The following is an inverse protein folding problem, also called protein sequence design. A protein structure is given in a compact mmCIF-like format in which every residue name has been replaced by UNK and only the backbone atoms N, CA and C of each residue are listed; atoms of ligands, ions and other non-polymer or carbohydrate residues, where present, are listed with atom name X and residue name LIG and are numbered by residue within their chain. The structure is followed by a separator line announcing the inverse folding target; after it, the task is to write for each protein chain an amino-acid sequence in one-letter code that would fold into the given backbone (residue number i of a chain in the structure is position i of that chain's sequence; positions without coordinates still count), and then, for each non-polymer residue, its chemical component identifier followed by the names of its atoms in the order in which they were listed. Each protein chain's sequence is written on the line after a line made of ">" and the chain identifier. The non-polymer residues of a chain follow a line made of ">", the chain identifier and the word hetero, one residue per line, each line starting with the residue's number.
data_IF_915332853401
#
_entry.id   IF_915332853401
#
_cell.length_a   1.000
_cell.length_b   1.000
_cell.length_c   1.000
_cell.angle_alpha   90.00
_cell.angle_beta   90.00
_cell.angle_gamma   90.00
#
_symmetry.space_group_name_H-M   'P 1'
#
loop_
_entity.id
_entity.type
_entity.pdbx_description
1 polymer ?
#
# COMPACT_ATOMS: atom_id res chain seq x y z
N UNK A 1 -9.32 -46.78 -10.87
CA UNK A 1 -10.79 -45.95 -10.62
C UNK A 1 -10.00 -44.46 -10.94
N UNK A 2 -10.58 -43.87 -11.67
CA UNK A 2 -10.47 -43.09 -12.54
C UNK A 2 -10.96 -41.59 -11.60
N UNK A 3 -10.26 -41.17 -11.11
CA UNK A 3 -10.23 -39.81 -10.62
C UNK A 3 -11.07 -38.39 -11.44
N UNK A 4 -12.30 -38.60 -11.51
CA UNK A 4 -13.09 -37.84 -12.20
C UNK A 4 -12.32 -36.64 -11.63
N UNK A 5 -11.60 -35.12 -11.82
CA UNK A 5 -12.06 -34.08 -11.71
C UNK A 5 -13.20 -33.35 -11.58
N UNK A 6 -14.00 -33.14 -10.57
CA UNK A 6 -15.30 -32.66 -10.73
C UNK A 6 -15.08 -31.38 -10.91
N UNK A 7 -15.26 -31.13 -12.26
CA UNK A 7 -15.45 -29.60 -12.72
C UNK A 7 -16.47 -28.78 -12.11
N UNK A 8 -16.27 -27.59 -11.49
CA UNK A 8 -16.95 -27.23 -10.85
C UNK A 8 -17.74 -25.94 -11.42
N UNK A 9 -19.03 -26.40 -11.79
CA UNK A 9 -19.95 -26.06 -12.89
C UNK A 9 -19.69 -24.06 -12.73
N UNK A 10 -19.35 -23.54 -14.16
CA UNK A 10 -19.65 -22.34 -14.59
C UNK A 10 -20.23 -21.30 -13.55
N UNK A 11 -20.31 -20.90 -12.83
CA UNK A 11 -21.52 -20.01 -12.17
C UNK A 11 -22.02 -19.20 -12.77
N UNK A 12 -23.71 -19.55 -13.08
CA UNK A 12 -24.10 -18.75 -13.72
C UNK A 12 -24.09 -16.78 -13.72
N UNK A 13 -24.02 -16.29 -14.75
CA UNK A 13 -24.30 -14.82 -14.35
C UNK A 13 -25.39 -14.44 -13.54
N UNK A 14 -24.85 -13.84 -12.25
CA UNK A 14 -25.50 -13.72 -10.97
C UNK A 14 -25.55 -12.45 -10.35
N UNK A 15 -26.58 -11.57 -9.69
CA UNK A 15 -26.02 -10.42 -9.05
C UNK A 15 -25.55 -11.05 -7.58
N UNK A 16 -26.33 -11.96 -7.39
CA UNK A 16 -26.27 -13.14 -5.90
C UNK A 16 -24.34 -13.11 -5.95
N UNK A 17 -23.61 -13.53 -7.17
CA UNK A 17 -22.11 -14.11 -7.13
C UNK A 17 -21.71 -13.18 -6.57
N UNK A 18 -21.82 -11.76 -6.15
CA UNK A 18 -20.70 -10.77 -6.04
C UNK A 18 -19.79 -10.80 -4.83
N UNK A 19 -20.56 -12.14 -3.85
CA UNK A 19 -19.86 -12.39 -2.74
C UNK A 19 -18.69 -13.95 -2.95
N UNK A 20 -19.31 -14.29 -4.20
CA UNK A 20 -18.31 -15.63 -4.25
C UNK A 20 -17.17 -15.47 -4.95
N UNK A 21 -16.26 -15.96 -4.74
CA UNK A 21 -14.56 -16.14 -5.18
C UNK A 21 -14.68 -15.98 -6.64
N UNK A 22 -15.83 -17.38 -7.12
CA UNK A 22 -15.05 -17.62 -8.61
C UNK A 22 -16.53 -17.51 -9.17
N UNK A 23 -17.30 -16.44 -8.53
CA UNK A 23 -18.69 -16.25 -8.79
C UNK A 23 -18.45 -14.70 -10.18
N UNK A 24 -19.40 -15.04 -11.27
CA UNK A 24 -19.87 -13.88 -12.35
C UNK A 24 -20.52 -13.43 -12.16
N UNK A 25 -20.50 -11.86 -12.49
CA UNK A 25 -21.01 -10.57 -11.88
C UNK A 25 -21.65 -10.59 -12.95
N UNK A 26 -22.68 -9.44 -13.61
CA UNK A 26 -23.26 -8.93 -14.41
C UNK A 26 -22.27 -7.79 -14.82
N UNK A 27 -21.57 -7.81 -16.29
CA UNK A 27 -20.82 -6.53 -16.61
C UNK A 27 -21.10 -4.97 -16.00
N UNK A 28 -22.32 -5.07 -15.98
CA UNK A 28 -23.36 -3.34 -16.14
C UNK A 28 -22.99 -3.01 -14.11
N UNK A 29 -22.67 -4.35 -13.53
CA UNK A 29 -22.59 -4.01 -12.09
C UNK A 29 -20.67 -4.33 -11.55
N UNK A 30 -20.54 -5.01 -12.25
CA UNK A 30 -18.83 -5.06 -12.42
C UNK A 30 -17.75 -4.19 -12.54
N UNK A 31 -18.61 -3.21 -13.59
CA UNK A 31 -17.88 -2.15 -13.89
C UNK A 31 -17.51 -1.31 -13.05
N UNK A 32 -19.31 -0.61 -12.58
CA UNK A 32 -19.52 0.55 -11.41
C UNK A 32 -18.66 0.07 -10.40
N UNK A 33 -18.46 -1.10 -9.44
CA UNK A 33 -18.20 -1.50 -8.88
C UNK A 33 -16.37 -1.82 -8.21
N UNK A 34 -15.93 -1.97 -9.98
CA UNK A 34 -14.23 -2.24 -10.17
C UNK A 34 -14.16 -0.36 -10.66
N UNK A 35 -14.99 0.41 -10.90
CA UNK A 35 -14.46 1.67 -10.16
C UNK A 35 -14.63 2.55 -9.29
N UNK A 36 -15.37 2.27 -8.29
CA UNK A 36 -14.81 2.83 -7.20
C UNK A 36 -13.65 2.31 -6.44
N UNK A 37 -13.44 0.48 -6.60
CA UNK A 37 -12.68 0.06 -5.47
C UNK A 37 -11.08 0.76 -6.42
N UNK A 38 -10.91 1.18 -7.72
CA UNK A 38 -9.74 1.89 -8.05
C UNK A 38 -9.87 3.16 -7.81
N UNK A 39 -11.12 3.74 -8.07
CA UNK A 39 -10.68 5.28 -6.93
C UNK A 39 -10.40 5.24 -5.50
N UNK A 40 -11.02 4.30 -4.78
CA UNK A 40 -11.05 3.91 -3.48
C UNK A 40 -8.92 3.91 -3.19
N UNK A 41 -8.86 2.89 -4.03
CA UNK A 41 -7.10 2.69 -3.66
C UNK A 41 -6.58 3.32 -4.65
N UNK A 42 -6.46 4.10 -5.32
CA UNK A 42 -5.79 5.36 -6.02
C UNK A 42 -5.39 6.30 -5.33
N UNK A 43 -5.99 6.97 -4.08
CA UNK A 43 -5.86 7.44 -3.21
C UNK A 43 -4.87 7.34 -2.03
N UNK A 44 -5.57 5.95 -1.60
CA UNK A 44 -4.72 5.34 -0.34
C UNK A 44 -3.28 4.83 -0.74
N UNK A 45 -2.81 4.64 -2.18
CA UNK A 45 -1.44 4.17 -2.79
C UNK A 45 -0.97 5.34 -2.86
N UNK A 46 -1.61 6.67 -3.37
CA UNK A 46 -0.70 8.30 -3.26
C UNK A 46 -0.38 8.48 -2.01
N UNK A 47 -1.07 8.58 -0.77
CA UNK A 47 -0.72 9.00 0.34
C UNK A 47 0.63 9.29 1.10
N UNK A 48 1.01 7.65 1.40
CA UNK A 48 2.39 7.57 1.62
C UNK A 48 3.51 7.81 0.52
N UNK A 49 3.34 7.22 -0.62
CA UNK A 49 4.33 7.97 -1.35
C UNK A 49 4.00 9.32 -1.33
N UNK A 50 3.68 10.26 -1.66
CA UNK A 50 3.65 11.83 -1.48
C UNK A 50 4.63 12.09 -0.13
N UNK A 51 3.89 11.38 1.21
CA UNK A 51 4.33 11.57 2.80
C UNK A 51 5.75 11.28 2.40
N UNK A 52 6.50 10.80 1.60
CA UNK A 52 8.01 10.31 1.62
C UNK A 52 8.67 11.01 0.95
N UNK A 53 8.07 11.06 -0.31
CA UNK A 53 8.52 12.22 -1.41
C UNK A 53 8.68 13.75 -1.09
N UNK A 54 7.66 13.82 -0.26
CA UNK A 54 7.41 15.47 0.18
C UNK A 54 9.04 15.66 1.46
N UNK A 55 9.34 14.67 1.77
CA UNK A 55 10.24 14.67 3.26
C UNK A 55 11.53 14.70 2.72
N UNK A 56 11.67 13.74 0.90
CA UNK A 56 12.94 13.33 0.94
C UNK A 56 13.75 14.24 0.41
N UNK A 57 15.69 14.13 0.77
CA UNK A 57 16.22 14.92 -0.06
C UNK A 57 17.00 14.45 -0.98
N UNK A 58 17.63 14.95 -1.83
CA UNK A 58 19.06 14.27 -2.41
C UNK A 58 20.09 14.15 -2.14
N UNK A 59 20.65 13.15 -2.78
CA UNK A 59 22.15 12.34 -1.92
C UNK A 59 22.86 13.44 -2.00
N UNK A 60 23.38 13.66 -1.04
CA UNK A 60 24.57 14.60 -1.19
C UNK A 60 24.77 16.15 -1.27
N UNK A 61 23.67 16.72 -1.78
CA UNK A 61 23.21 17.89 -1.67
C UNK A 61 21.91 18.62 -0.36
N UNK A 62 21.50 17.64 0.01
CA UNK A 62 21.01 18.11 1.58
C UNK A 62 19.17 18.61 0.44
N UNK A 63 19.21 19.05 -0.77
CA UNK A 63 18.44 19.67 -1.25
C UNK A 63 17.01 18.68 -1.20
N UNK A 64 15.58 19.39 -1.31
CA UNK A 64 14.03 18.73 -1.64
C UNK A 64 14.20 18.07 -3.17
N UNK A 65 13.27 17.25 -2.83
CA UNK A 65 12.79 16.64 -4.70
C UNK A 65 12.15 17.70 -5.16
N UNK A 66 12.53 17.96 -6.51
CA UNK A 66 11.66 18.54 -7.56
C UNK A 66 10.25 18.25 -7.57
N UNK A 67 9.22 19.06 -8.02
CA UNK A 67 8.05 18.37 -8.37
C UNK A 67 7.75 17.90 -9.60
N UNK A 68 8.93 17.57 -10.55
CA UNK A 68 8.91 16.67 -11.88
C UNK A 68 9.41 15.64 -11.14
N UNK A 69 10.45 15.18 -10.30
CA UNK A 69 10.90 14.15 -9.48
C UNK A 69 9.63 13.30 -8.62
N UNK A 70 9.17 14.13 -8.02
CA UNK A 70 7.85 13.28 -7.28
C UNK A 70 7.06 12.83 -8.01
N UNK A 71 6.65 13.65 -8.84
CA UNK A 71 5.75 13.58 -10.04
C UNK A 71 5.93 12.12 -10.76
N UNK A 72 7.24 11.63 -11.18
CA UNK A 72 7.36 10.85 -11.29
C UNK A 72 7.63 9.72 -10.76
N UNK A 73 8.14 9.59 -9.37
CA UNK A 73 8.08 8.76 -8.33
C UNK A 73 6.86 8.32 -8.05
N UNK A 74 6.01 8.96 -7.92
CA UNK A 74 3.93 8.63 -8.25
C UNK A 74 3.91 7.84 -9.54
N UNK A 75 4.05 8.32 -10.50
CA UNK A 75 4.05 7.44 -12.02
C UNK A 75 4.64 5.69 -11.68
N UNK A 76 5.80 5.94 -10.87
CA UNK A 76 6.43 4.71 -10.92
C UNK A 76 6.23 3.41 -9.90
N UNK A 77 5.43 4.02 -8.62
CA UNK A 77 5.09 3.48 -7.83
C UNK A 77 3.55 2.89 -8.11
N UNK A 78 2.80 3.74 -8.93
CA UNK A 78 1.05 3.86 -9.12
C UNK A 78 1.47 2.40 -10.52
N UNK A 79 2.17 2.72 -10.94
CA UNK A 79 2.74 1.67 -12.22
C UNK A 79 3.05 -0.24 -11.47
N UNK A 80 3.97 0.13 -10.43
CA UNK A 80 4.20 -1.00 -9.73
C UNK A 80 3.27 -1.54 -9.00
N UNK A 81 1.99 -1.11 -8.59
CA UNK A 81 1.06 -1.12 -8.08
C UNK A 81 -0.04 -1.87 -8.69
N UNK A 82 -0.41 -1.08 -9.63
CA UNK A 82 -0.40 -1.87 -10.58
C UNK A 82 -0.34 -3.20 -11.75
N UNK A 83 1.26 -3.50 -11.74
CA UNK A 83 1.92 -5.19 -12.18
C UNK A 83 1.66 -5.91 -11.01
N UNK A 84 2.20 -5.13 -9.81
CA UNK A 84 2.02 -6.65 -8.43
C UNK A 84 0.70 -6.39 -8.08
N UNK A 85 -0.71 -6.11 -8.43
CA UNK A 85 -2.29 -5.93 -8.25
C UNK A 85 -2.27 -7.19 -9.47
N UNK A 86 -1.78 -7.15 -10.68
CA UNK A 86 -2.06 -7.99 -11.57
C UNK A 86 -1.60 -9.74 -11.47
N UNK A 87 -0.31 -9.41 -10.75
CA UNK A 87 0.38 -10.56 -10.61
C UNK A 87 -0.61 -11.50 -9.14
N UNK A 88 -0.98 -10.62 -8.13
CA UNK A 88 -1.75 -11.09 -7.00
C UNK A 88 -2.86 -11.69 -7.75
N UNK A 89 -3.58 -11.51 -8.51
CA UNK A 89 -4.59 -11.58 -9.07
C UNK A 89 -4.69 -12.69 -10.29
N UNK A 90 -3.97 -13.23 -11.14
CA UNK A 90 -3.31 -14.05 -11.86
C UNK A 90 -1.91 -14.42 -11.66
N UNK A 91 -2.05 -15.81 -10.77
CA UNK A 91 -0.47 -16.03 -10.00
C UNK A 91 0.34 -16.75 -11.39
N UNK A 92 1.43 -16.26 -11.04
CA UNK A 92 2.68 -16.52 -12.00
C UNK A 92 3.19 -17.58 -10.62
N UNK A 93 3.22 -18.87 -11.18
CA UNK A 93 4.14 -19.94 -10.71
C UNK A 93 3.68 -20.33 -9.21
N UNK A 94 4.09 -19.86 -7.78
CA UNK A 94 4.19 -19.69 -6.74
C UNK A 94 4.19 -18.31 -6.00
N UNK A 95 3.98 -17.36 -6.98
CA UNK A 95 3.38 -15.65 -6.58
C UNK A 95 1.49 -15.68 -6.78
N UNK A 96 0.92 -15.11 -5.75
CA UNK A 96 0.00 -14.39 -6.01
C UNK A 96 -1.37 -15.54 -5.12
N UNK A 97 -2.10 -14.91 -4.72
CA UNK A 97 -2.82 -15.92 -4.29
C UNK A 97 -4.30 -15.71 -4.89
N UNK A 98 -4.51 -15.33 -6.08
CA UNK A 98 -6.03 -14.92 -6.90
C UNK A 98 -6.85 -14.63 -5.99
N UNK A 99 -6.67 -13.80 -4.85
CA UNK A 99 -7.80 -12.47 -4.44
C UNK A 99 -7.31 -11.24 -4.99
N UNK A 100 -8.78 -10.54 -5.01
CA UNK A 100 -9.31 -9.08 -5.40
C UNK A 100 -8.22 -8.28 -4.55
N UNK A 101 -7.13 -8.78 -4.21
CA UNK A 101 -6.72 -7.94 -3.20
C UNK A 101 -5.86 -6.58 -4.35
N UNK A 102 -5.68 -5.30 -3.83
CA UNK A 102 -4.98 -4.52 -5.00
C UNK A 102 -3.72 -4.16 -3.76
N UNK A 103 -2.59 -4.33 -4.37
CA UNK A 103 -0.66 -4.28 -3.99
C UNK A 103 -0.85 -3.03 -4.39
N UNK A 104 0.03 -2.44 -3.14
CA UNK A 104 0.07 -0.91 -2.85
C UNK A 104 1.40 -0.48 -1.90
N UNK A 105 2.20 0.43 -2.14
CA UNK A 105 2.63 1.15 -0.45
C UNK A 105 2.19 1.00 0.83
N UNK A 106 3.00 0.39 1.12
CA UNK A 106 2.46 0.02 2.89
C UNK A 106 2.88 0.67 3.51
N UNK A 107 1.90 1.44 4.83
CA UNK A 107 1.97 2.14 5.60
C UNK A 107 3.01 1.85 6.63
N UNK A 108 3.73 0.68 6.73
CA UNK A 108 3.97 0.18 7.79
C UNK A 108 5.56 -0.01 7.66
N UNK A 109 6.20 1.12 6.71
CA UNK A 109 7.13 0.94 6.34
C UNK A 109 7.68 2.86 6.36
N UNK A 110 6.87 3.24 6.57
CA UNK A 110 6.94 4.19 6.42
C UNK A 110 7.60 5.40 7.14
N UNK A 111 7.52 5.22 8.59
CA UNK A 111 8.65 5.70 9.69
C UNK A 111 10.22 5.59 9.62
N UNK A 112 9.97 4.21 8.49
CA UNK A 112 11.60 3.55 8.30
C UNK A 112 12.06 4.43 6.84
N UNK A 113 10.99 4.78 6.08
CA UNK A 113 11.51 5.28 4.84
C UNK A 113 12.09 6.87 4.90
N UNK A 114 11.25 7.03 5.85
CA UNK A 114 11.39 8.90 6.32
C UNK A 114 12.92 8.91 7.11
N UNK A 115 12.63 7.70 8.14
CA UNK A 115 14.03 8.02 8.55
C UNK A 115 15.46 8.00 7.15
N UNK A 116 15.24 7.28 6.43
CA UNK A 116 16.62 6.96 5.46
C UNK A 116 16.25 8.21 4.38
N UNK A 117 15.53 8.54 3.72
CA UNK A 117 15.25 9.70 2.27
C UNK A 117 15.68 11.10 3.26
N UNK A 118 15.35 11.10 4.56
CA UNK A 118 15.75 12.27 5.37
C UNK A 118 17.20 12.94 5.48
N UNK A 119 17.85 11.68 5.49
CA UNK A 119 19.28 11.66 5.72
C UNK A 119 19.68 12.21 4.20
N UNK A 120 20.87 13.18 4.45
CA UNK A 120 21.34 14.03 3.58
C UNK A 120 22.44 13.08 2.79
N UNK A 121 23.10 12.27 3.49
CA UNK A 121 24.31 11.25 3.33
C UNK A 121 23.58 10.20 1.85
N UNK A 122 22.08 9.86 2.58
CA UNK A 122 21.16 8.59 2.06
C UNK A 122 20.53 8.92 0.68
N UNK A 123 19.53 10.09 0.75
CA UNK A 123 18.64 10.59 0.35
C UNK A 123 17.76 9.69 -0.01
N UNK A 124 16.73 10.11 -1.22
CA UNK A 124 15.86 9.13 -1.35
C UNK A 124 16.73 8.09 -2.44
N UNK A 125 18.05 8.19 -3.14
CA UNK A 125 18.38 6.83 -3.73
C UNK A 125 18.61 5.88 -2.83
N UNK A 126 18.95 6.22 -1.49
CA UNK A 126 19.26 5.37 -0.39
C UNK A 126 18.25 4.43 0.29
N UNK A 127 17.01 5.36 -0.06
CA UNK A 127 15.47 4.72 0.11
C UNK A 127 15.69 3.50 -0.62
N UNK A 128 15.89 4.61 -2.23
CA UNK A 128 15.45 3.22 -2.99
C UNK A 128 15.92 1.66 -3.28
N UNK A 129 17.52 1.98 -2.70
CA UNK A 129 18.23 0.84 -2.67
C UNK A 129 17.83 -0.20 -1.44
N UNK A 130 17.06 0.48 -0.09
CA UNK A 130 16.87 0.30 1.10
C UNK A 130 15.51 -1.19 0.62
N UNK A 131 14.79 -0.39 0.00
CA UNK A 131 13.37 -1.03 -0.70
C UNK A 131 13.36 -2.01 -1.47
N UNK A 132 14.22 -2.13 -2.28
CA UNK A 132 14.63 -2.84 -3.28
C UNK A 132 15.49 -4.14 -2.52
N UNK A 133 16.28 -3.87 -1.95
CA UNK A 133 17.21 -5.05 -1.04
C UNK A 133 15.80 -5.72 -0.03
N UNK A 134 14.79 -4.52 0.37
CA UNK A 134 14.47 -5.00 1.43
C UNK A 134 13.17 -5.93 0.76
N UNK A 135 12.64 -5.85 -0.67
CA UNK A 135 11.80 -6.44 -1.09
C UNK A 135 12.44 -7.61 -2.00
N UNK A 136 14.10 -7.40 -1.91
CA UNK A 136 14.42 -9.21 -1.79
C UNK A 136 14.59 -10.07 -0.69
N UNK A 137 14.69 -9.50 0.62
CA UNK A 137 14.32 -10.34 1.48
C UNK A 137 13.17 -10.36 2.13
N UNK A 138 12.19 -9.86 1.65
CA UNK A 138 10.65 -10.21 2.07
C UNK A 138 9.93 -11.02 1.16
N UNK A 139 10.80 -11.19 -0.14
CA UNK A 139 10.45 -12.26 -0.99
C UNK A 139 11.10 -13.55 -0.58
N UNK A 140 12.33 -13.25 -0.09
CA UNK A 140 12.62 -14.81 0.29
C UNK A 140 11.99 -15.27 1.96
N UNK A 141 11.85 -14.88 2.72
CA UNK A 141 10.75 -14.65 3.87
C UNK A 141 9.76 -15.38 3.29
N UNK A 142 8.67 -14.65 2.57
CA UNK A 142 7.84 -15.01 1.80
C UNK A 142 7.81 -16.82 1.30
N UNK A 143 8.78 -17.18 0.82
CA UNK A 143 9.03 -18.44 0.31
C UNK A 143 8.83 -19.11 1.19
N UNK A 144 9.62 -19.07 2.81
CA UNK A 144 9.79 -19.57 3.87
C UNK A 144 8.29 -19.40 4.59
N UNK A 145 7.16 -18.83 4.51
CA UNK A 145 6.25 -18.67 4.80
C UNK A 145 5.70 -19.94 5.41
N UNK A 146 5.37 -21.45 4.75
CA UNK A 146 5.18 -22.22 5.60
C UNK A 146 5.67 -22.65 7.22
N UNK A 147 7.09 -22.04 7.51
CA UNK A 147 7.47 -22.05 8.69
C UNK A 147 7.04 -21.38 9.46
N UNK A 148 7.04 -19.96 9.03
CA UNK A 148 6.30 -18.90 9.74
C UNK A 148 4.39 -18.44 10.19
N UNK A 149 4.36 -19.21 9.63
CA UNK A 149 2.55 -19.40 9.43
C UNK A 149 2.21 -19.87 11.24
N UNK A 150 3.19 -20.69 11.34
CA UNK A 150 2.69 -21.06 13.11
C UNK A 150 2.98 -20.33 14.17
N UNK A 151 3.61 -19.34 14.19
CA UNK A 151 3.94 -17.82 14.80
C UNK A 151 3.00 -16.99 14.64
N UNK A 152 2.26 -16.79 13.35
CA UNK A 152 1.40 -15.78 13.17
C UNK A 152 0.09 -16.07 13.65
N UNK A 153 -0.03 -16.14 15.38
CA UNK A 153 -1.86 -16.39 15.87
C UNK A 153 -2.34 -15.14 16.20
N UNK A 154 -3.73 -15.03 16.19
CA UNK A 154 -4.29 -13.97 16.07
C UNK A 154 -3.88 -12.86 16.92
N UNK A 155 -3.24 -12.62 18.38
CA UNK A 155 -3.08 -12.13 19.25
C UNK A 155 -1.55 -11.55 18.58
N UNK A 156 -0.45 -12.35 17.72
CA UNK A 156 0.80 -11.75 17.35
C UNK A 156 -0.04 -10.81 16.44
N UNK A 157 -0.24 -10.55 15.45
CA UNK A 157 -1.53 -10.20 14.51
C UNK A 157 -1.70 -8.87 14.99
N UNK A 158 -2.84 -9.31 16.39
CA UNK A 158 -2.98 -7.74 16.70
C UNK A 158 -2.00 -6.62 17.57
N UNK A 159 -0.68 -7.55 17.93
CA UNK A 159 0.08 -6.42 18.62
C UNK A 159 1.21 -5.81 17.31
N UNK A 160 1.01 -6.71 16.57
CA UNK A 160 1.97 -5.90 15.19
C UNK A 160 1.21 -5.05 14.71
N UNK A 161 -0.38 -5.18 14.40
CA UNK A 161 -1.21 -3.90 13.81
C UNK A 161 -1.29 -2.72 14.99
N UNK A 162 -1.51 -3.21 16.10
CA UNK A 162 -1.56 -1.89 17.16
C UNK A 162 0.13 -1.02 17.41
N UNK A 163 1.44 -1.98 17.33
CA UNK A 163 2.31 -1.47 16.99
C UNK A 163 2.40 -0.33 15.51
N UNK A 164 1.99 -0.68 15.06
CA UNK A 164 1.68 -0.20 13.25
C UNK A 164 1.53 1.18 13.81
N UNK A 165 -0.07 0.83 13.86
CA UNK A 165 -1.04 2.42 14.45
C UNK A 165 0.06 3.40 15.51
N UNK A 166 0.62 2.83 16.38
CA UNK A 166 1.30 3.61 17.27
C UNK A 166 2.34 4.59 16.41
N UNK A 167 3.34 3.09 15.49
CA UNK A 167 4.40 4.40 14.87
C UNK A 167 3.67 5.33 14.14
N UNK A 168 2.80 5.23 13.34
CA UNK A 168 1.67 6.02 12.83
C UNK A 168 1.22 7.39 13.07
N UNK A 169 1.28 7.33 14.60
CA UNK A 169 0.41 8.26 15.22
C UNK A 169 1.38 9.70 15.02
N UNK A 170 2.62 9.81 14.89
CA UNK A 170 3.04 11.04 14.49
C UNK A 170 3.13 11.33 13.25
N UNK A 171 2.99 10.56 12.42
CA UNK A 171 2.35 10.93 11.07
C UNK A 171 1.59 11.56 10.71
N UNK A 172 0.61 11.03 11.67
CA UNK A 172 -1.28 11.44 11.73
C UNK A 172 -1.32 12.69 12.13
N UNK A 173 -0.39 13.19 13.48
CA UNK A 173 -0.06 14.39 13.90
C UNK A 173 0.30 15.40 13.27
N UNK A 174 1.28 15.14 12.40
CA UNK A 174 2.12 15.73 11.45
C UNK A 174 0.98 16.39 10.22
N UNK A 175 0.62 15.62 9.88
CA UNK A 175 -0.76 15.63 8.82
C UNK A 175 -1.98 16.12 9.12
N UNK A 176 -2.22 16.08 10.27
CA UNK A 176 -3.29 16.94 10.99
C UNK A 176 -3.10 18.37 11.38
N UNK A 177 -1.86 19.02 12.04
CA UNK A 177 -0.99 20.34 11.75
C UNK A 177 -1.03 20.80 10.64
N UNK A 178 -1.42 20.16 9.30
CA UNK A 178 -1.08 21.05 7.75
C UNK A 178 0.24 20.38 7.37
N UNK A 179 1.04 19.14 7.51
CA UNK A 179 1.69 18.45 7.19
C UNK A 179 3.24 19.17 7.04
N UNK A 180 4.12 18.33 6.46
CA UNK A 180 5.70 18.75 6.87
C UNK A 180 5.92 20.17 6.11
N UNK A 181 6.33 20.88 6.65
CA UNK A 181 6.84 22.52 6.16
C UNK A 181 5.78 23.21 5.89
N UNK A 182 4.70 23.11 6.59
CA UNK A 182 3.40 24.18 6.89
C UNK A 182 4.10 25.29 7.36
N UNK A 183 4.19 26.52 7.02
CA UNK A 183 4.57 27.80 7.79
C UNK A 183 3.60 28.23 8.99
N UNK A 184 2.55 27.68 8.52
CA UNK A 184 1.45 27.85 10.08
C UNK A 184 0.95 26.17 10.66
N UNK A 185 1.94 25.29 10.71
CA UNK A 185 1.73 24.31 11.32
C UNK A 185 1.07 24.54 12.77
N UNK A 186 -0.21 24.01 13.01
CA UNK A 186 -1.05 23.81 13.94
C UNK A 186 -1.79 24.99 14.23
N UNK A 187 -2.08 25.45 13.34
CA UNK A 187 -3.69 26.72 13.09
C UNK A 187 -4.03 26.14 13.73
N UNK A 188 -5.67 26.72 13.91
CA UNK A 188 -6.96 26.13 14.25
C UNK A 188 -7.61 25.91 13.02
N UNK A 189 -7.27 26.87 11.85
CA UNK A 189 -8.13 26.65 10.59
C UNK A 189 -7.37 24.70 10.38
N UNK A 190 -6.45 24.74 10.23
CA UNK A 190 -5.97 22.93 9.97
C UNK A 190 -6.66 21.84 11.33
N UNK A 191 -6.41 22.53 12.33
CA UNK A 191 -7.48 21.38 13.52
C UNK A 191 -8.67 20.80 12.67
N UNK A 192 -9.09 22.25 12.73
CA UNK A 192 -10.85 22.17 12.36
C UNK A 192 -11.23 21.88 11.11
N UNK A 193 -10.56 21.51 9.97
CA UNK A 193 -9.92 20.54 8.80
C UNK A 193 -10.17 19.02 9.14
N UNK A 194 -8.54 18.92 10.02
CA UNK A 194 -8.79 17.88 10.44
C UNK A 194 -9.80 17.35 11.10
N UNK A 195 -10.43 17.80 11.94
CA UNK A 195 -11.27 17.11 13.08
C UNK A 195 -12.79 17.22 12.23
N UNK A 196 -13.22 17.83 10.60
CA UNK A 196 -13.90 17.85 9.83
C UNK A 196 -13.47 16.54 9.16
N UNK A 197 -12.55 16.15 8.94
CA UNK A 197 -12.49 15.20 8.08
C UNK A 197 -11.88 13.36 8.77
N UNK A 198 -11.94 13.51 9.96
CA UNK A 198 -12.21 12.48 11.36
C UNK A 198 -13.62 12.11 11.56
N UNK A 199 -14.61 12.85 10.92
CA UNK A 199 -15.73 13.14 11.73
C UNK A 199 -16.86 12.07 10.27
N UNK A 200 -16.53 12.62 9.21
CA UNK A 200 -16.72 12.28 7.95
C UNK A 200 -16.71 10.99 7.40
#
# INVERSE_FOLDING_TARGET
>A
MTNEKKETPVAAVSTENIYRLNGRVPLGKAIPFGLQHVLAMFVSNLAPVLIVCSAALVRGSGEPLTGAEITQLLQCAMFAAGIGTCMQLYPIWKIGSRLPIVMGVSFTFLGSLLMICTNPELGYEGMIGAVILGGIFEGLVGLSAKYWKRFLTPVVSACVVIAIGYSLLSVGMDSWGGGNGAEDFGSWYHLLIGLITLVV
#
